data_IF_007900974859
#
_entry.id   IF_007900974859
#
_cell.length_a   1.000
_cell.length_b   1.000
_cell.length_c   1.000
_cell.angle_alpha   90.00
_cell.angle_beta   90.00
_cell.angle_gamma   90.00
#
_symmetry.space_group_name_H-M   'P 1'
#
loop_
_entity.id
_entity.type
_entity.pdbx_description
1 polymer ?
#
# COMPACT_ATOMS: atom_id res chain seq x y z
N UNK A 1 -11.06 -19.88 11.73
CA UNK A 1 -9.91 -18.97 12.36
C UNK A 1 -8.95 -19.54 13.35
N UNK A 2 -7.73 -19.42 12.34
CA UNK A 2 -6.33 -19.92 12.92
C UNK A 2 -5.52 -18.56 12.56
N UNK A 3 -4.13 -18.85 13.10
CA UNK A 3 -2.95 -17.81 13.13
C UNK A 3 -2.92 -17.29 11.99
N UNK A 4 -2.26 -18.62 10.94
CA UNK A 4 -2.20 -18.42 9.68
C UNK A 4 -3.33 -17.90 8.61
N UNK A 5 -4.43 -18.11 8.83
CA UNK A 5 -5.31 -17.31 8.35
C UNK A 5 -5.45 -15.63 8.40
N UNK A 6 -4.87 -15.32 9.94
CA UNK A 6 -5.23 -13.89 10.04
C UNK A 6 -3.98 -13.43 9.43
N UNK A 7 -2.84 -14.21 9.37
CA UNK A 7 -1.41 -13.60 8.46
C UNK A 7 -1.91 -12.90 7.41
N UNK A 8 -2.36 -14.09 6.51
CA UNK A 8 -2.49 -14.43 5.06
C UNK A 8 -3.79 -13.24 4.70
N UNK A 9 -4.64 -12.57 5.85
CA UNK A 9 -5.63 -11.80 5.73
C UNK A 9 -4.89 -10.44 5.65
N UNK A 10 -3.81 -10.17 6.64
CA UNK A 10 -3.50 -9.18 6.98
C UNK A 10 -2.76 -8.67 5.85
N UNK A 11 -1.78 -9.65 5.23
CA UNK A 11 -1.21 -9.50 4.13
C UNK A 11 -2.00 -8.84 2.70
N UNK A 12 -2.72 -10.09 2.83
CA UNK A 12 -3.91 -9.81 1.62
C UNK A 12 -4.74 -8.10 1.66
N UNK A 13 -4.47 -7.75 2.82
CA UNK A 13 -5.40 -6.22 3.02
C UNK A 13 -4.28 -5.44 2.68
N UNK A 14 -2.70 -5.08 3.52
CA UNK A 14 -1.99 -4.49 3.54
C UNK A 14 -1.65 -4.29 1.69
N UNK A 15 -0.76 -5.50 1.30
CA UNK A 15 -0.52 -5.53 -0.43
C UNK A 15 -2.27 -5.61 -1.55
N UNK A 16 -3.10 -6.05 -1.61
CA UNK A 16 -3.88 -6.01 -2.04
C UNK A 16 -5.15 -4.70 -1.82
N UNK A 17 -5.06 -4.70 -1.03
CA UNK A 17 -5.85 -3.29 -0.65
C UNK A 17 -5.18 -1.61 -0.28
N UNK A 18 -4.74 -1.63 0.89
CA UNK A 18 -4.27 -0.66 1.54
C UNK A 18 -2.69 0.25 0.91
N UNK A 19 -2.17 -0.44 0.41
CA UNK A 19 -0.70 -0.07 -0.21
C UNK A 19 -1.34 0.57 -1.79
N UNK A 20 -1.92 -0.08 -2.76
CA UNK A 20 -1.98 0.25 -4.16
C UNK A 20 -3.77 1.17 -4.29
N UNK A 21 -4.99 1.11 -3.18
CA UNK A 21 -6.06 1.58 -3.38
C UNK A 21 -6.01 2.58 -2.27
N UNK A 22 -5.51 2.88 -1.09
CA UNK A 22 -6.16 3.85 -0.33
C UNK A 22 -5.09 4.87 -0.68
N UNK A 23 -6.18 6.07 -0.57
CA UNK A 23 -5.74 7.76 -0.81
C UNK A 23 -5.00 8.49 0.41
N UNK A 24 -4.33 8.68 0.42
CA UNK A 24 -3.67 9.22 1.67
C UNK A 24 -3.32 11.06 1.53
N UNK A 25 -3.94 12.11 2.38
CA UNK A 25 -4.07 13.35 2.29
C UNK A 25 -2.37 14.10 2.38
N UNK A 26 -1.64 13.78 2.98
CA UNK A 26 -0.49 14.09 3.28
C UNK A 26 0.95 13.55 1.90
N UNK A 27 0.25 12.68 1.27
CA UNK A 27 0.74 12.12 0.03
C UNK A 27 0.28 12.41 -1.51
N UNK A 28 -0.33 14.18 -1.14
CA UNK A 28 -1.35 14.35 -2.05
C UNK A 28 -2.12 13.58 -2.83
N UNK A 29 -2.88 12.95 -2.33
CA UNK A 29 -3.76 11.77 -2.37
C UNK A 29 -3.97 10.93 -3.41
N UNK A 30 -2.04 10.80 -3.36
CA UNK A 30 -2.11 9.44 -3.72
C UNK A 30 -1.73 8.05 -3.19
N UNK A 31 -1.69 6.91 -3.65
CA UNK A 31 -1.64 5.81 -2.86
C UNK A 31 -0.38 5.62 -2.30
N UNK A 32 0.02 4.65 -1.49
CA UNK A 32 1.87 4.90 -1.15
C UNK A 32 2.40 4.37 -1.96
N UNK A 33 2.03 2.86 -2.81
CA UNK A 33 2.74 2.47 -4.35
C UNK A 33 2.59 3.64 -5.02
N UNK A 34 1.67 4.56 -5.30
CA UNK A 34 1.75 5.46 -6.32
C UNK A 34 2.80 6.21 -5.98
N UNK A 35 2.66 6.91 -5.06
CA UNK A 35 3.41 8.07 -4.38
C UNK A 35 5.33 7.70 -4.59
N UNK A 36 5.54 6.17 -4.11
CA UNK A 36 6.69 5.84 -3.97
C UNK A 36 7.30 5.71 -5.43
N UNK A 37 6.44 5.32 -6.11
CA UNK A 37 6.89 5.13 -7.79
C UNK A 37 7.26 6.51 -8.57
N UNK A 38 6.26 7.42 -8.32
CA UNK A 38 6.92 8.59 -8.68
C UNK A 38 8.10 9.20 -6.97
N UNK A 39 8.96 8.72 -6.65
CA UNK A 39 9.82 9.13 -5.97
C UNK A 39 10.77 8.66 -6.57
N UNK A 40 11.10 7.58 -6.65
CA UNK A 40 11.95 6.45 -7.51
C UNK A 40 11.90 7.12 -8.99
N UNK A 41 11.06 7.84 -9.60
CA UNK A 41 11.60 8.38 -10.83
C UNK A 41 12.03 9.80 -10.94
N UNK A 42 12.06 10.23 -9.57
CA UNK A 42 12.35 12.16 -9.40
C UNK A 42 14.14 11.75 -8.86
N UNK A 43 14.40 10.99 -8.39
CA UNK A 43 16.33 10.66 -7.64
C UNK A 43 17.41 10.13 -8.81
N UNK A 44 16.57 10.10 -10.38
CA UNK A 44 17.66 9.80 -11.59
C UNK A 44 17.97 11.03 -12.21
#
# INVERSE_FOLDING_TARGET
ANHDEARRDIVQYIVGFYNPVRLHSTLGYLSPCAYEAQTDSETT
#
